data_IF_426932668455
#
_entry.id   IF_426932668455
#
_cell.length_a   1.000
_cell.length_b   1.000
_cell.length_c   1.000
_cell.angle_alpha   90.00
_cell.angle_beta   90.00
_cell.angle_gamma   90.00
#
_symmetry.space_group_name_H-M   'P 1'
#
loop_
_entity.id
_entity.type
_entity.pdbx_description
1 polymer ?
#
# COMPACT_ATOMS: atom_id res chain seq x y z
N UNK A 1 12.78 -13.16 -32.63
CA UNK A 1 11.54 -13.26 -31.93
C UNK A 1 11.54 -13.68 -30.65
N UNK A 2 11.94 -12.94 -29.81
CA UNK A 2 12.73 -13.19 -28.24
C UNK A 2 11.57 -12.44 -27.56
N UNK A 3 11.04 -13.54 -26.32
CA UNK A 3 9.90 -13.66 -25.06
C UNK A 3 9.92 -12.41 -24.37
N UNK A 4 9.78 -11.27 -24.47
CA UNK A 4 9.25 -10.42 -23.63
C UNK A 4 7.80 -10.36 -23.15
N UNK A 5 8.00 -11.19 -22.16
CA UNK A 5 7.00 -11.63 -21.05
C UNK A 5 6.77 -9.89 -20.42
N UNK A 6 5.74 -9.35 -21.12
CA UNK A 6 4.96 -8.24 -20.18
C UNK A 6 4.62 -8.53 -18.46
N UNK A 7 5.27 -8.21 -17.65
CA UNK A 7 5.51 -8.34 -16.21
C UNK A 7 4.20 -8.53 -15.68
N UNK A 8 2.83 -7.68 -16.33
CA UNK A 8 0.95 -8.15 -16.13
C UNK A 8 1.02 -9.70 -17.15
N UNK A 9 1.59 -10.02 -17.95
CA UNK A 9 1.54 -11.32 -18.79
C UNK A 9 2.15 -12.39 -17.58
N UNK A 10 2.83 -12.59 -17.46
CA UNK A 10 3.86 -13.52 -16.11
C UNK A 10 2.58 -13.81 -15.26
N UNK A 11 2.29 -12.29 -14.58
CA UNK A 11 1.04 -12.33 -13.30
C UNK A 11 -0.02 -13.51 -14.43
N UNK A 12 -0.09 -12.87 -15.05
CA UNK A 12 -1.83 -13.14 -15.49
C UNK A 12 -1.77 -15.18 -16.01
N UNK A 13 -0.37 -15.26 -16.31
CA UNK A 13 0.13 -16.91 -16.42
C UNK A 13 -0.42 -17.69 -15.29
N UNK A 14 0.79 -16.71 -14.16
CA UNK A 14 0.33 -17.43 -12.51
C UNK A 14 -1.20 -17.77 -11.91
N UNK A 15 -1.52 -16.63 -12.07
CA UNK A 15 -3.21 -16.71 -11.82
C UNK A 15 -3.86 -17.41 -12.63
N UNK A 16 -3.61 -17.82 -13.77
CA UNK A 16 -4.32 -18.73 -14.79
C UNK A 16 -4.03 -20.22 -14.18
N UNK A 17 -2.73 -20.08 -14.08
CA UNK A 17 -2.20 -21.67 -13.16
C UNK A 17 -2.91 -21.42 -11.39
N UNK A 18 -3.31 -21.15 -11.28
CA UNK A 18 -4.18 -21.33 -9.64
C UNK A 18 -3.21 -21.11 -8.73
N UNK A 19 -1.96 -19.98 -9.00
CA UNK A 19 -1.43 -19.58 -7.71
C UNK A 19 -2.11 -18.84 -6.82
N UNK A 20 -1.75 -19.21 -5.58
CA UNK A 20 -2.80 -18.63 -4.40
C UNK A 20 -1.74 -16.92 -5.01
N UNK A 21 -3.46 -15.82 -4.50
CA UNK A 21 -2.88 -14.35 -4.37
C UNK A 21 -3.21 -13.30 -3.23
N UNK A 22 -1.28 -13.98 -2.72
CA UNK A 22 -1.16 -13.77 -1.67
C UNK A 22 -1.93 -12.38 -1.33
N UNK A 23 -2.68 -12.15 0.19
CA UNK A 23 -3.47 -10.86 0.76
C UNK A 23 -2.19 -9.76 0.08
N UNK A 24 -0.71 -10.25 1.00
CA UNK A 24 -0.39 -8.30 0.70
C UNK A 24 -0.05 -7.93 -0.96
N UNK A 25 -0.34 -8.69 -1.99
CA UNK A 25 0.19 -8.54 -3.33
C UNK A 25 -0.13 -7.38 -3.78
N UNK A 26 -1.48 -6.59 -3.39
CA UNK A 26 -2.22 -5.55 -3.67
C UNK A 26 -1.15 -3.97 -3.18
N UNK A 27 -1.01 -4.90 -1.75
CA UNK A 27 -0.21 -3.68 -1.01
C UNK A 27 1.33 -3.80 -1.66
N UNK A 28 1.45 -4.85 -1.78
CA UNK A 28 3.19 -4.73 -2.34
C UNK A 28 3.30 -4.06 -4.03
N UNK A 29 2.38 -4.40 -4.84
CA UNK A 29 2.30 -3.79 -5.91
C UNK A 29 2.18 -2.41 -5.42
N UNK A 30 1.07 -1.36 -4.73
CA UNK A 30 0.98 -0.54 -4.65
C UNK A 30 2.02 0.67 -4.13
N UNK A 31 2.96 -0.62 -3.09
CA UNK A 31 3.82 0.05 -2.52
C UNK A 31 4.86 0.22 -3.81
N UNK A 32 5.61 -0.85 -4.28
CA UNK A 32 6.38 -0.39 -5.00
C UNK A 32 5.99 0.48 -6.24
N UNK A 33 5.18 0.54 -6.69
CA UNK A 33 4.87 1.37 -8.04
C UNK A 33 4.70 0.44 -9.22
N UNK A 34 4.26 -0.95 -8.81
CA UNK A 34 4.04 -1.89 -9.90
C UNK A 34 3.38 -1.05 -11.33
N UNK A 35 2.62 -0.18 -11.27
CA UNK A 35 2.04 0.47 -12.23
C UNK A 35 -0.28 -0.27 -11.78
N UNK A 36 -0.24 0.63 -12.62
CA UNK A 36 -2.22 0.61 -12.72
C UNK A 36 -2.86 -0.71 -13.18
N UNK A 37 -1.97 -1.19 -14.31
CA UNK A 37 -1.98 -2.76 -15.19
C UNK A 37 -1.79 -3.37 -14.28
N UNK A 38 -0.39 -3.68 -13.30
CA UNK A 38 -0.73 -4.63 -12.34
C UNK A 38 -1.52 -4.62 -11.13
N UNK A 39 -1.90 -3.79 -10.40
CA UNK A 39 -3.31 -3.34 -9.85
C UNK A 39 -4.32 -3.81 -10.09
N UNK A 40 -4.85 -3.78 -11.50
CA UNK A 40 -5.96 -4.06 -12.21
C UNK A 40 -6.03 -5.77 -12.16
N UNK A 41 -4.92 -6.05 -13.18
CA UNK A 41 -4.78 -7.86 -13.43
C UNK A 41 -4.71 -8.41 -11.79
N UNK A 42 -4.17 -7.87 -10.50
CA UNK A 42 -4.76 -8.19 -9.22
C UNK A 42 -6.35 -7.79 -8.44
N UNK A 43 -6.82 -6.76 -9.01
CA UNK A 43 -8.33 -7.03 -8.82
C UNK A 43 -8.96 -7.88 -9.77
N UNK A 44 -8.98 -8.07 -11.14
CA UNK A 44 -9.60 -9.21 -11.55
C UNK A 44 -9.71 -10.18 -11.40
N UNK A 45 -8.30 -10.78 -10.34
CA UNK A 45 -8.55 -11.87 -9.88
C UNK A 45 -8.65 -12.06 -9.10
N UNK A 46 -9.91 -11.44 -8.30
CA UNK A 46 -10.44 -10.99 -7.15
C UNK A 46 -9.87 -10.94 -5.88
N UNK A 47 -8.72 -10.44 -5.80
CA UNK A 47 -7.94 -9.33 -4.84
C UNK A 47 -8.84 -8.53 -4.54
N UNK A 48 -8.79 -8.52 -2.59
CA UNK A 48 -10.07 -7.66 -2.19
C UNK A 48 -9.13 -6.10 -1.92
N UNK A 49 -9.69 -5.21 -2.87
CA UNK A 49 -9.27 -3.63 -2.76
C UNK A 49 -9.20 -3.23 -1.30
N UNK A 50 -10.00 -3.28 -0.33
CA UNK A 50 -10.16 -3.18 1.04
C UNK A 50 -9.37 -4.17 2.12
N UNK A 51 -8.45 -5.02 1.64
CA UNK A 51 -7.95 -6.02 2.61
C UNK A 51 -6.74 -5.01 3.28
N UNK A 52 -7.03 -5.08 4.37
CA UNK A 52 -5.68 -4.36 5.50
C UNK A 52 -4.33 -5.31 5.57
N UNK A 53 -3.58 -4.38 5.96
CA UNK A 53 -2.44 -5.48 6.19
C UNK A 53 -2.27 -6.17 7.65
N UNK A 54 -2.57 -7.31 7.30
CA UNK A 54 -2.70 -8.33 8.70
C UNK A 54 -1.91 -8.27 9.75
N UNK A 55 -2.16 -7.56 10.84
CA UNK A 55 -1.37 -7.18 11.56
C UNK A 55 -1.00 -8.50 12.65
N UNK A 56 0.59 -8.92 12.39
CA UNK A 56 0.48 -10.13 13.52
C UNK A 56 1.92 -9.49 14.62
N UNK A 57 1.07 -9.46 15.97
CA UNK A 57 1.98 -9.18 17.17
C UNK A 57 3.08 -9.37 17.40
N UNK A 58 3.58 -10.96 16.90
CA UNK A 58 4.63 -11.70 16.94
C UNK A 58 5.03 -11.79 15.63
N UNK A 59 5.07 -10.72 14.91
CA UNK A 59 5.90 -11.15 14.14
C UNK A 59 7.50 -10.29 14.12
N UNK A 60 8.75 -10.33 13.88
CA UNK A 60 9.74 -9.74 14.57
C UNK A 60 9.85 -8.74 13.43
N UNK A 61 9.54 -8.40 11.84
CA UNK A 61 9.03 -7.19 11.44
C UNK A 61 8.15 -6.52 11.87
N UNK A 62 6.87 -6.78 12.54
CA UNK A 62 5.99 -5.43 13.52
C UNK A 62 6.32 -5.58 14.45
N UNK A 63 7.52 -5.60 15.53
CA UNK A 63 8.31 -5.23 16.44
C UNK A 63 9.09 -4.23 16.39
N UNK A 64 10.12 -4.17 15.24
CA UNK A 64 10.69 -3.13 14.24
C UNK A 64 9.87 -1.94 13.63
N UNK A 65 8.32 -2.60 13.33
CA UNK A 65 7.54 -1.04 12.48
C UNK A 65 7.31 -0.21 13.73
N UNK A 66 6.78 -1.11 14.93
CA UNK A 66 6.65 -0.72 16.23
C UNK A 66 7.51 0.34 16.75
N UNK A 67 8.81 0.05 16.52
CA UNK A 67 10.13 0.96 17.50
C UNK A 67 10.13 1.97 16.75
N UNK A 68 9.97 1.53 14.95
CA UNK A 68 10.02 2.85 13.87
C UNK A 68 9.24 3.65 14.64
N UNK A 69 7.88 3.95 14.56
CA UNK A 69 6.42 4.29 14.97
C UNK A 69 6.99 5.03 15.97
N UNK A 70 7.38 5.23 16.99
CA UNK A 70 7.64 5.64 18.09
C UNK A 70 8.20 7.26 17.70
N UNK A 71 9.03 7.22 17.56
CA UNK A 71 9.57 8.78 17.43
C UNK A 71 8.39 9.20 16.99
N UNK A 72 7.56 9.42 15.65
CA UNK A 72 6.25 9.85 15.26
C UNK A 72 5.12 10.03 16.52
N UNK A 73 5.22 9.01 17.13
CA UNK A 73 4.20 8.37 18.44
C UNK A 73 4.07 9.36 19.46
N UNK A 74 5.71 9.80 20.02
CA UNK A 74 6.47 10.29 21.01
C UNK A 74 6.64 11.29 20.95
N UNK A 75 7.89 12.03 20.33
CA UNK A 75 8.32 13.50 20.15
C UNK A 75 7.61 14.05 18.56
N UNK A 76 6.76 13.87 18.08
CA UNK A 76 6.21 14.68 17.15
C UNK A 76 6.87 14.47 15.72
N UNK A 77 8.39 13.58 15.78
CA UNK A 77 9.03 13.78 14.51
C UNK A 77 8.60 13.42 13.26
N UNK A 78 8.72 14.05 12.01
CA UNK A 78 7.78 14.15 11.16
C UNK A 78 8.74 13.19 9.91
N UNK A 79 9.69 12.40 10.26
CA UNK A 79 10.36 11.33 9.77
C UNK A 79 9.67 10.44 8.64
N UNK A 80 9.90 10.20 7.39
CA UNK A 80 8.79 9.73 6.33
C UNK A 80 8.85 8.49 6.88
N UNK A 81 10.07 7.51 7.20
CA UNK A 81 10.00 6.23 7.60
C UNK A 81 9.25 6.16 9.36
N UNK A 82 9.15 7.30 10.10
CA UNK A 82 8.66 7.11 11.32
C UNK A 82 7.24 6.87 11.22
N UNK A 83 6.70 7.88 10.14
CA UNK A 83 5.14 8.33 9.54
C UNK A 83 4.49 7.03 8.94
N UNK A 84 5.15 6.57 7.98
CA UNK A 84 4.77 5.29 7.58
C UNK A 84 4.46 4.33 8.47
N UNK A 85 5.37 3.90 8.74
CA UNK A 85 5.63 2.65 10.30
C UNK A 85 4.44 3.21 11.27
N UNK A 86 4.15 4.01 11.56
CA UNK A 86 2.95 5.10 12.23
C UNK A 86 1.37 4.37 11.34
N UNK A 87 1.53 4.87 10.28
CA UNK A 87 0.29 4.96 9.34
C UNK A 87 -0.01 3.28 8.85
N UNK A 88 0.60 2.26 8.89
CA UNK A 88 0.61 1.32 7.80
C UNK A 88 -0.10 0.23 8.71
N UNK A 89 -0.42 0.57 9.95
CA UNK A 89 -1.22 -0.13 10.82
C UNK A 89 -2.88 -0.22 10.38
N UNK A 90 -3.05 -1.74 10.38
CA UNK A 90 -4.25 -1.77 10.09
C UNK A 90 -4.93 -1.05 7.97
N UNK A 91 -3.67 -0.52 7.36
CA UNK A 91 -4.35 0.24 5.90
C UNK A 91 -4.19 -1.00 5.13
N UNK A 92 -5.12 -0.28 4.39
CA UNK A 92 -5.63 -1.11 3.22
C UNK A 92 -4.82 -0.52 1.94
N UNK A 93 -4.77 -1.16 0.73
CA UNK A 93 -3.93 -0.76 -0.34
C UNK A 93 -4.40 0.52 -0.73
N UNK A 94 -5.37 1.35 -0.60
CA UNK A 94 -5.85 2.60 -0.64
C UNK A 94 -4.82 3.75 -0.06
N UNK A 95 -5.10 3.08 0.75
CA UNK A 95 -4.33 4.02 2.38
C UNK A 95 -2.30 3.81 2.09
N UNK A 96 -1.83 2.99 1.41
CA UNK A 96 -0.69 2.88 0.96
C UNK A 96 0.01 3.59 -0.35
N UNK A 97 -1.27 4.05 -1.22
CA UNK A 97 -0.92 4.55 -2.92
C UNK A 97 -0.97 5.56 -2.18
N UNK A 98 -2.05 6.47 -1.44
CA UNK A 98 -2.24 7.78 -0.56
C UNK A 98 -0.70 8.46 -0.54
N UNK A 99 0.05 7.34 0.61
CA UNK A 99 1.20 7.77 1.53
C UNK A 99 2.18 7.90 0.45
N UNK A 100 2.18 7.21 -0.96
CA UNK A 100 3.12 7.29 -1.67
C UNK A 100 3.19 8.32 -3.32
N UNK A 101 1.69 8.80 -2.92
CA UNK A 101 1.49 9.82 -4.12
C UNK A 101 1.25 8.65 -5.53
N UNK A 102 0.57 7.44 -5.57
CA UNK A 102 0.54 6.59 -6.04
C UNK A 102 -0.99 6.77 -7.04
N UNK A 103 -0.94 7.97 -7.92
CA UNK A 103 -2.62 8.54 -8.32
C UNK A 103 -2.78 6.95 -9.39
N UNK A 104 -1.80 6.83 -10.33
CA UNK A 104 -2.31 5.83 -11.20
C UNK A 104 -3.03 4.58 -10.72
N UNK A 105 -2.28 3.69 -9.49
CA UNK A 105 -2.91 2.99 -8.41
C UNK A 105 -3.68 2.98 -8.10
N UNK A 106 -4.23 4.62 -7.28
CA UNK A 106 -4.96 4.70 -6.27
C UNK A 106 -6.77 4.48 -7.51
N UNK A 107 -6.55 5.59 -8.64
CA UNK A 107 -7.16 5.14 -9.54
C UNK A 107 -7.91 4.00 -9.77
N UNK A 108 -6.87 2.99 -10.28
CA UNK A 108 -7.54 1.47 -10.46
C UNK A 108 -8.11 1.07 -8.99
N UNK A 109 -7.65 0.88 -7.63
CA UNK A 109 -8.33 0.84 -6.46
C UNK A 109 -9.58 1.40 -6.20
N UNK A 110 -9.77 2.60 -6.53
CA UNK A 110 -10.89 3.27 -6.63
C UNK A 110 -11.73 2.68 -7.60
N UNK A 111 -11.84 2.38 -8.71
CA UNK A 111 -12.45 1.41 -9.92
C UNK A 111 -12.89 0.11 -9.65
N UNK A 112 -11.76 -0.76 -8.62
CA UNK A 112 -12.24 -1.91 -8.24
C UNK A 112 -13.09 -2.14 -6.87
N UNK A 113 -12.94 -0.94 -6.22
CA UNK A 113 -14.27 -0.79 -5.22
C UNK A 113 -13.52 -0.74 -4.09
N UNK A 114 -12.40 0.26 -3.97
CA UNK A 114 -11.93 0.61 -2.66
C UNK A 114 -12.59 2.11 -2.26
N UNK A 115 -12.75 1.94 -0.78
CA UNK A 115 -13.85 2.62 0.48
C UNK A 115 -12.42 3.94 0.33
N UNK A 116 -12.84 4.99 0.05
CA UNK A 116 -11.68 6.08 0.51
C UNK A 116 -12.34 6.69 1.44
N UNK A 117 -13.54 6.59 2.07
CA UNK A 117 -13.35 6.97 4.21
C UNK A 117 -13.56 5.80 4.78
N UNK A 118 -12.97 4.67 4.35
CA UNK A 118 -12.44 3.83 5.44
C UNK A 118 -11.25 4.17 6.06
N UNK A 119 -10.99 3.77 7.11
CA UNK A 119 -9.81 4.81 8.08
C UNK A 119 -9.03 3.30 8.33
N UNK A 120 -7.83 3.60 8.69
CA UNK A 120 -6.42 3.03 8.72
C UNK A 120 -6.83 2.51 10.69
N UNK A 121 -5.65 1.77 11.10
CA UNK A 121 -5.99 1.68 12.48
C UNK A 121 -5.36 2.79 13.20
N UNK A 122 -5.44 3.95 12.66
CA UNK A 122 -4.73 5.44 13.49
C UNK A 122 -6.07 6.38 13.14
N UNK A 123 -7.40 5.87 12.50
CA UNK A 123 -8.53 6.66 12.29
C UNK A 123 -7.98 7.62 11.28
N UNK A 124 -7.39 7.41 10.20
CA UNK A 124 -6.82 8.33 9.13
C UNK A 124 -7.44 8.14 7.61
N UNK A 125 -8.32 8.52 7.05
CA UNK A 125 -8.53 8.15 5.80
C UNK A 125 -7.40 8.38 4.81
N UNK A 126 -7.51 7.81 3.73
CA UNK A 126 -6.59 7.86 2.23
C UNK A 126 -5.99 9.21 2.33
N UNK A 127 -7.41 10.08 2.27
CA UNK A 127 -7.09 11.84 1.91
C UNK A 127 -6.32 12.44 3.10
N UNK A 128 -6.64 12.05 4.29
CA UNK A 128 -5.68 12.39 5.50
C UNK A 128 -4.41 12.27 4.99
N UNK A 129 -4.57 10.58 5.09
CA UNK A 129 -3.03 10.47 4.54
C UNK A 129 -2.58 10.82 3.24
N UNK A 130 -2.95 11.43 2.25
CA UNK A 130 -2.08 12.09 0.86
C UNK A 130 -2.01 13.59 1.54
N UNK A 131 -2.79 13.73 2.35
CA UNK A 131 -2.70 15.24 3.11
C UNK A 131 -1.34 15.45 3.92
N UNK A 132 -1.15 14.18 4.51
CA UNK A 132 0.17 14.32 5.71
C UNK A 132 1.74 14.18 5.16
N UNK A 133 1.50 13.59 4.57
CA UNK A 133 2.62 12.81 3.68
C UNK A 133 3.11 13.54 1.98
N UNK A 134 1.89 14.72 1.77
CA UNK A 134 2.57 15.40 0.90
C UNK A 134 3.30 16.84 1.54
N UNK A 135 3.09 17.04 2.92
CA UNK A 135 4.04 17.97 3.78
C UNK A 135 5.17 17.82 3.79
N UNK A 136 5.29 16.34 3.75
CA UNK A 136 6.70 15.57 4.93
C UNK A 136 7.76 15.50 3.46
N UNK A 137 7.13 15.18 2.00
CA UNK A 137 7.77 15.11 0.71
C UNK A 137 8.16 16.46 0.39
N UNK A 138 7.47 17.52 0.55
CA UNK A 138 7.74 18.78 0.58
C UNK A 138 9.05 19.50 1.25
N UNK A 139 9.43 18.48 2.24
CA UNK A 139 10.35 19.12 3.77
C UNK A 139 11.87 17.69 3.04
N UNK A 140 11.66 16.80 2.52
CA UNK A 140 12.74 16.03 2.29
C UNK A 140 13.78 16.69 1.18
N UNK A 141 13.39 17.45 0.51
CA UNK A 141 13.71 17.72 -0.84
C UNK A 141 14.11 19.33 -1.02
N UNK A 142 14.23 19.94 0.24
CA UNK A 142 14.99 21.49 0.77
C UNK A 142 15.94 20.86 1.26
#
# INVERSE_FOLDING_TARGET
MTLLFCRAGNLRELIAARADVNPVALHTATFAGCGAEIVRVLLEARSCPNQKVPYRWSSPLQVILMALALPHRCCGKKGHLSAWAYHTHDAAPLHVAAMYARVEEALELLRGGARPDETNGRGASAGDLAVAFRVQHSAVFK
#
